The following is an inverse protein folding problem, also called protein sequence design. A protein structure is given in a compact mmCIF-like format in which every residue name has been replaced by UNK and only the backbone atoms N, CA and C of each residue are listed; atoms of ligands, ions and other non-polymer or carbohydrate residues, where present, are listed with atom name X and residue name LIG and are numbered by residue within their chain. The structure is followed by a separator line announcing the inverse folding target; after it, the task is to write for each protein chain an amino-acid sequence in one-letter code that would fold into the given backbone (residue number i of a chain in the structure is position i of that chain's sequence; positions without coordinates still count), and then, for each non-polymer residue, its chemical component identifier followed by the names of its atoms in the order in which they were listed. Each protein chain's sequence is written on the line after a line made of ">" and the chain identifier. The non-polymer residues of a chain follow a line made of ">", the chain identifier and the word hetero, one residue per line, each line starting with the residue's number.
data_IF_044124711148
#
_entry.id   IF_044124711148
#
_cell.length_a   1.000
_cell.length_b   1.000
_cell.length_c   1.000
_cell.angle_alpha   90.00
_cell.angle_beta   90.00
_cell.angle_gamma   90.00
#
_symmetry.space_group_name_H-M   'P 1'
#
loop_
_entity.id
_entity.type
_entity.pdbx_description
1 polymer ?
#
# COMPACT_ATOMS: atom_id res chain seq x y z
N UNK A 1 16.79 -6.89 25.77
CA UNK A 1 17.82 -6.58 24.63
C UNK A 1 18.61 -8.56 24.54
N UNK A 2 17.93 -9.16 24.20
CA UNK A 2 18.61 -10.69 23.91
C UNK A 2 19.84 -10.03 22.68
N UNK A 3 20.78 -10.95 23.15
CA UNK A 3 22.55 -11.05 22.34
C UNK A 3 22.25 -11.90 21.14
N UNK A 4 22.86 -11.20 20.32
CA UNK A 4 22.28 -11.98 18.55
C UNK A 4 23.44 -12.97 18.99
N UNK A 5 23.04 -14.15 19.15
CA UNK A 5 23.70 -15.63 18.83
C UNK A 5 22.79 -16.38 19.01
N UNK A 6 22.42 -16.92 17.39
CA UNK A 6 21.70 -17.70 16.90
C UNK A 6 21.76 -17.47 15.30
N UNK A 7 22.30 -18.69 14.59
CA UNK A 7 22.75 -18.40 13.50
C UNK A 7 21.40 -19.51 12.41
N UNK A 8 20.02 -19.13 12.90
CA UNK A 8 18.86 -19.74 12.58
C UNK A 8 18.50 -17.95 11.65
N UNK A 9 18.26 -18.92 10.30
CA UNK A 9 17.40 -17.51 9.73
C UNK A 9 16.09 -18.04 10.36
N UNK A 10 15.53 -16.77 10.94
CA UNK A 10 14.11 -17.08 11.46
C UNK A 10 13.01 -16.68 10.12
N UNK A 11 12.31 -17.70 9.44
CA UNK A 11 11.82 -17.47 8.36
C UNK A 11 10.75 -17.22 8.68
N UNK A 12 9.49 -15.85 8.12
CA UNK A 12 8.15 -15.37 8.59
C UNK A 12 7.45 -16.22 7.55
N UNK A 13 6.21 -16.35 7.88
CA UNK A 13 5.23 -16.64 6.84
C UNK A 13 3.96 -15.71 7.28
N UNK A 14 3.38 -15.91 5.89
CA UNK A 14 2.00 -14.89 5.78
C UNK A 14 0.91 -15.92 5.50
N UNK A 15 0.16 -15.42 6.94
CA UNK A 15 -0.79 -16.58 7.74
C UNK A 15 -2.43 -15.99 6.91
N UNK A 16 -2.56 -14.84 6.47
CA UNK A 16 -3.77 -13.91 5.84
C UNK A 16 -3.31 -12.75 5.00
N UNK A 17 -4.18 -12.32 4.49
CA UNK A 17 -4.10 -12.01 3.36
C UNK A 17 -5.42 -10.80 2.82
N UNK A 18 -5.56 -9.72 2.47
CA UNK A 18 -6.25 -8.90 1.49
C UNK A 18 -6.32 -8.56 0.78
N UNK A 19 -7.10 -8.05 -0.26
CA UNK A 19 -6.40 -6.86 -1.60
C UNK A 19 -7.94 -6.35 -1.90
N UNK A 20 -7.61 -5.21 -2.39
CA UNK A 20 -8.49 -4.36 -3.60
C UNK A 20 -8.27 -3.80 -4.02
N UNK A 21 -8.23 -3.95 -6.09
CA UNK A 21 -7.38 -3.49 -6.81
C UNK A 21 -8.59 -3.64 -7.77
N UNK A 22 -8.37 -2.10 -8.74
CA UNK A 22 -8.90 -2.33 -10.04
C UNK A 22 -9.44 -3.46 -10.32
N UNK A 23 -10.19 -3.72 -11.30
CA UNK A 23 -11.09 -4.47 -12.27
C UNK A 23 -11.59 -5.73 -11.33
N UNK A 24 -12.15 -5.13 -10.12
CA UNK A 24 -13.36 -5.58 -9.15
C UNK A 24 -12.52 -7.05 -8.77
N UNK A 25 -10.71 -6.86 -8.28
CA UNK A 25 -10.24 -7.94 -7.96
C UNK A 25 -10.43 -7.71 -6.17
N UNK A 26 -10.50 -8.72 -5.57
CA UNK A 26 -11.28 -8.43 -4.29
C UNK A 26 -10.24 -9.63 -3.41
N UNK A 27 -9.77 -10.67 -3.98
CA UNK A 27 -8.91 -11.83 -3.21
C UNK A 27 -8.18 -11.97 -4.38
N UNK A 28 -7.11 -13.08 -3.47
CA UNK A 28 -6.39 -13.43 -4.43
C UNK A 28 -6.28 -14.62 -5.61
N UNK A 29 -7.29 -15.33 -5.43
CA UNK A 29 -7.92 -15.99 -6.72
C UNK A 29 -8.38 -15.34 -8.42
N UNK A 30 -8.98 -14.20 -7.68
CA UNK A 30 -9.31 -13.11 -9.01
C UNK A 30 -7.83 -12.65 -9.66
N UNK A 31 -7.07 -11.90 -8.20
CA UNK A 31 -5.78 -11.90 -8.87
C UNK A 31 -4.82 -12.98 -9.75
N UNK A 32 -4.97 -14.21 -9.19
CA UNK A 32 -4.15 -15.18 -10.09
C UNK A 32 -4.94 -15.39 -11.60
N UNK A 33 -6.26 -15.18 -11.42
CA UNK A 33 -6.82 -15.61 -12.58
C UNK A 33 -6.27 -14.22 -13.67
N UNK A 34 -6.55 -12.89 -13.44
CA UNK A 34 -6.41 -11.87 -14.00
C UNK A 34 -5.27 -12.25 -14.72
N UNK A 35 -3.86 -12.15 -14.04
CA UNK A 35 -2.39 -12.59 -14.05
C UNK A 35 -2.77 -13.86 -15.60
N UNK A 36 -3.31 -14.95 -14.91
CA UNK A 36 -3.21 -15.84 -15.78
C UNK A 36 -3.69 -15.68 -17.51
N UNK A 37 -4.88 -14.64 -17.26
CA UNK A 37 -5.73 -14.37 -18.46
C UNK A 37 -5.37 -13.17 -19.20
N UNK A 38 -4.14 -12.52 -18.80
CA UNK A 38 -3.51 -11.27 -19.18
C UNK A 38 -4.45 -10.43 -19.44
N UNK A 39 -5.53 -10.03 -18.03
CA UNK A 39 -6.62 -8.99 -18.65
C UNK A 39 -6.09 -7.70 -18.21
N UNK A 40 -6.74 -6.75 -19.01
CA UNK A 40 -6.37 -5.45 -19.06
C UNK A 40 -7.30 -4.49 -18.08
N UNK A 41 -6.61 -4.40 -17.35
CA UNK A 41 -7.72 -3.24 -16.35
C UNK A 41 -7.02 -1.67 -16.15
N UNK A 42 -6.13 -1.88 -17.05
CA UNK A 42 -6.12 -0.18 -17.16
C UNK A 42 -7.12 0.60 -17.88
N UNK A 43 -7.47 1.97 -18.23
CA UNK A 43 -8.62 2.46 -18.68
C UNK A 43 -8.53 4.18 -18.42
N UNK A 44 -9.46 4.59 -19.14
CA UNK A 44 -9.49 6.03 -18.92
C UNK A 44 -10.30 6.39 -17.44
N UNK A 45 -9.71 7.39 -17.22
CA UNK A 45 -10.03 8.45 -15.71
C UNK A 45 -11.37 8.07 -15.72
N UNK A 46 -12.37 7.60 -14.86
CA UNK A 46 -13.53 7.95 -14.50
C UNK A 46 -14.22 9.28 -14.14
N UNK A 47 -15.38 9.76 -14.81
CA UNK A 47 -15.98 10.52 -14.35
C UNK A 47 -16.05 10.79 -12.80
N UNK A 48 -16.27 9.59 -12.11
CA UNK A 48 -16.79 9.88 -10.80
C UNK A 48 -15.35 10.30 -10.40
N UNK A 49 -14.24 9.92 -10.21
CA UNK A 49 -13.19 10.63 -9.71
C UNK A 49 -12.58 12.26 -10.59
N UNK A 50 -12.42 12.57 -11.14
CA UNK A 50 -12.50 14.12 -11.92
C UNK A 50 -12.61 13.91 -13.42
N UNK A 51 -13.31 15.12 -13.89
CA UNK A 51 -13.40 15.05 -15.31
C UNK A 51 -11.68 15.56 -16.31
N UNK A 52 -11.86 14.15 -16.41
CA UNK A 52 -10.04 14.15 -17.40
C UNK A 52 -10.34 15.65 -18.84
N UNK A 53 -11.06 15.44 -19.66
CA UNK A 53 -11.25 16.33 -20.82
C UNK A 53 -11.48 17.89 -19.62
N UNK A 54 -11.51 18.11 -19.14
CA UNK A 54 -11.57 19.65 -18.27
C UNK A 54 -10.56 19.82 -17.57
N UNK A 55 -9.78 18.93 -16.97
CA UNK A 55 -8.07 18.77 -16.81
C UNK A 55 -7.22 18.98 -17.67
N UNK A 56 -7.58 18.24 -19.11
CA UNK A 56 -6.78 18.52 -19.85
C UNK A 56 -6.82 19.39 -20.93
N UNK A 57 -7.89 20.04 -21.03
CA UNK A 57 -8.10 21.78 -21.55
C UNK A 57 -8.10 22.61 -20.93
N UNK A 58 -7.78 22.46 -19.12
CA UNK A 58 -7.50 23.48 -18.80
C UNK A 58 -5.66 23.60 -19.18
N UNK A 59 -4.91 22.95 -19.40
CA UNK A 59 -3.52 22.82 -18.95
C UNK A 59 -3.34 22.97 -21.13
N UNK A 60 -3.43 24.21 -21.20
CA UNK A 60 -3.41 24.83 -22.88
C UNK A 60 -1.57 24.74 -22.98
N UNK A 61 -0.95 24.69 -22.12
CA UNK A 61 0.61 24.92 -22.03
C UNK A 61 1.37 23.63 -22.07
N UNK A 62 0.71 22.74 -21.89
CA UNK A 62 1.40 21.51 -22.11
C UNK A 62 1.12 20.77 -23.44
N UNK A 63 2.30 20.23 -23.67
CA UNK A 63 2.42 19.25 -25.04
C UNK A 63 1.13 18.02 -25.11
N UNK A 64 0.65 17.40 -25.95
CA UNK A 64 -0.25 16.54 -26.44
C UNK A 64 0.38 15.12 -25.92
N UNK A 65 1.50 14.63 -25.83
CA UNK A 65 2.50 13.64 -25.07
C UNK A 65 1.76 13.85 -23.51
N UNK A 66 1.92 14.89 -22.77
CA UNK A 66 1.63 14.74 -21.46
C UNK A 66 0.24 15.01 -21.29
N UNK A 67 -0.66 15.66 -22.15
CA UNK A 67 -1.85 15.52 -21.81
C UNK A 67 -2.64 14.19 -22.60
N UNK A 68 -2.10 13.27 -23.18
CA UNK A 68 -2.29 11.75 -23.65
C UNK A 68 -2.08 11.32 -22.02
N UNK A 69 -0.55 10.84 -20.96
CA UNK A 69 -0.27 10.82 -20.18
C UNK A 69 -1.46 11.03 -19.13
N UNK A 70 -2.07 12.08 -19.05
CA UNK A 70 -3.07 12.01 -17.92
C UNK A 70 -4.44 11.33 -18.40
N UNK A 71 -4.69 11.10 -18.86
CA UNK A 71 -5.62 10.80 -19.41
C UNK A 71 -6.28 9.06 -19.18
N UNK A 72 -5.17 8.29 -18.39
CA UNK A 72 -5.35 6.70 -18.01
C UNK A 72 -4.85 6.47 -16.46
N UNK A 73 -5.64 5.82 -16.24
CA UNK A 73 -5.16 5.23 -14.49
C UNK A 73 -6.01 3.73 -14.09
N UNK A 74 -5.64 2.68 -13.53
CA UNK A 74 -6.68 2.21 -13.01
C UNK A 74 -6.80 2.40 -11.71
N UNK A 75 -8.11 2.51 -11.29
CA UNK A 75 -8.86 2.72 -10.38
C UNK A 75 -10.15 1.82 -9.68
N UNK A 76 -9.55 1.72 -8.44
CA UNK A 76 -11.12 0.92 -7.54
C UNK A 76 -12.00 1.15 -7.70
N UNK A 77 -13.45 0.62 -7.83
CA UNK A 77 -14.84 1.01 -7.15
C UNK A 77 -14.86 0.44 -5.93
N UNK A 78 -16.48 1.41 -5.71
CA UNK A 78 -16.63 1.79 -4.26
C UNK A 78 -15.73 2.01 -3.32
N UNK A 79 -14.40 2.86 -3.44
CA UNK A 79 -13.87 3.68 -2.24
C UNK A 79 -14.57 4.74 -1.42
N UNK A 80 -15.21 4.76 -1.69
CA UNK A 80 -16.53 5.73 -0.91
C UNK A 80 -17.71 5.24 0.13
N UNK A 81 -17.35 3.29 -0.32
CA UNK A 81 -18.38 3.10 1.00
C UNK A 81 -17.30 2.23 1.84
N UNK A 82 -17.91 2.33 3.23
CA UNK A 82 -17.45 2.15 4.48
C UNK A 82 -18.71 1.64 5.45
N UNK A 83 -18.22 0.64 5.88
CA UNK A 83 -19.12 -0.18 7.02
C UNK A 83 -18.20 0.69 8.76
N UNK A 84 -19.22 1.90 8.43
CA UNK A 84 -18.25 2.63 9.78
C UNK A 84 -19.27 2.00 10.94
N UNK A 85 -20.48 1.28 10.82
CA UNK A 85 -21.45 0.99 12.46
C UNK A 85 -20.39 -0.37 12.93
N UNK A 86 -19.89 -1.18 11.66
CA UNK A 86 -18.96 -2.18 12.23
C UNK A 86 -17.51 -2.06 13.09
N UNK A 87 -16.57 -1.09 12.42
CA UNK A 87 -15.54 -0.57 12.93
C UNK A 87 -15.86 0.19 14.31
N UNK A 88 -16.79 1.23 14.68
CA UNK A 88 -17.62 1.94 15.56
C UNK A 88 -17.41 3.38 15.41
N UNK A 89 -17.05 3.53 14.47
CA UNK A 89 -16.91 4.93 13.80
C UNK A 89 -18.33 5.98 13.91
N UNK A 90 -18.19 7.04 14.19
CA UNK A 90 -19.19 7.97 13.84
C UNK A 90 -19.57 7.98 12.33
N UNK A 91 -20.58 8.16 11.95
CA UNK A 91 -20.87 8.94 10.44
C UNK A 91 -19.79 9.94 9.97
N UNK A 92 -20.14 11.13 10.92
CA UNK A 92 -19.40 12.57 10.84
C UNK A 92 -17.88 12.33 10.88
N UNK A 93 -17.27 11.74 11.75
CA UNK A 93 -15.77 11.36 11.64
C UNK A 93 -15.64 10.33 10.42
N UNK A 94 -16.43 9.09 9.89
CA UNK A 94 -15.93 8.43 8.81
C UNK A 94 -16.22 9.43 7.71
N UNK A 95 -17.19 10.55 7.64
CA UNK A 95 -17.01 11.44 6.38
C UNK A 95 -16.01 12.41 6.03
N UNK A 96 -15.25 12.96 7.19
CA UNK A 96 -14.16 13.27 7.38
C UNK A 96 -12.37 12.46 7.22
N UNK A 97 -12.49 10.96 7.22
CA UNK A 97 -11.72 10.06 7.13
C UNK A 97 -11.14 9.90 5.65
N UNK A 98 -10.33 9.99 5.33
CA UNK A 98 -9.56 9.81 4.38
C UNK A 98 -10.29 8.16 3.64
N UNK A 99 -10.45 7.77 2.28
CA UNK A 99 -10.85 6.65 2.19
C UNK A 99 -9.83 5.74 1.68
N UNK A 100 -8.21 6.02 2.05
CA UNK A 100 -7.04 5.17 2.53
C UNK A 100 -7.27 4.81 3.93
N UNK A 101 -7.60 5.54 4.91
CA UNK A 101 -7.78 5.07 6.19
C UNK A 101 -8.60 3.98 6.10
N UNK A 102 -10.25 4.47 5.43
CA UNK A 102 -10.89 3.48 5.72
C UNK A 102 -11.16 1.98 5.14
N UNK A 103 -10.13 2.01 3.91
CA UNK A 103 -9.61 1.05 2.78
C UNK A 103 -8.64 0.33 4.31
N UNK A 104 -7.46 0.45 4.74
CA UNK A 104 -6.90 -0.17 6.02
C UNK A 104 -7.40 -0.70 6.96
N UNK A 105 -8.16 -0.23 7.22
CA UNK A 105 -9.30 -0.66 8.46
C UNK A 105 -9.75 -1.89 7.89
N UNK A 106 -10.63 -1.48 6.82
CA UNK A 106 -11.76 -3.07 6.00
C UNK A 106 -10.18 -4.24 5.84
N UNK A 107 -9.48 -3.89 5.09
CA UNK A 107 -8.71 -4.60 4.81
C UNK A 107 -7.80 -5.54 5.59
N UNK A 108 -7.12 -4.36 6.52
CA UNK A 108 -6.14 -4.84 7.41
C UNK A 108 -6.92 -5.47 8.96
N UNK A 109 -8.80 -5.48 9.08
CA UNK A 109 -9.30 -6.65 9.39
C UNK A 109 -9.30 -7.86 8.50
N UNK A 110 -10.20 -7.79 8.01
CA UNK A 110 -9.99 -9.11 6.99
C UNK A 110 -9.16 -9.66 6.46
N UNK A 111 -7.53 -9.38 6.58
CA UNK A 111 -6.43 -10.26 6.40
C UNK A 111 -6.56 -10.76 7.58
N UNK A 112 -6.54 -10.11 9.27
CA UNK A 112 -6.35 -11.02 10.54
C UNK A 112 -7.56 -11.81 10.35
N UNK A 113 -8.66 -11.14 10.07
CA UNK A 113 -10.01 -12.62 9.90
C UNK A 113 -9.94 -13.67 9.26
N UNK A 114 -8.82 -13.49 7.87
CA UNK A 114 -8.21 -14.64 6.99
C UNK A 114 -7.01 -15.15 7.99
N UNK A 115 -7.09 -14.97 8.78
CA UNK A 115 -5.49 -15.36 9.09
C UNK A 115 -6.09 -16.39 10.86
N UNK A 116 -7.63 -16.19 10.93
CA UNK A 116 -8.30 -17.05 11.72
C UNK A 116 -8.47 -16.52 13.26
N UNK A 117 -8.70 -14.67 13.18
CA UNK A 117 -8.67 -14.18 14.25
C UNK A 117 -9.70 -13.27 13.84
N UNK A 118 -10.51 -13.18 15.67
CA UNK A 118 -11.42 -12.38 15.85
C UNK A 118 -11.10 -11.10 16.55
N UNK A 119 -12.20 -9.78 16.33
CA UNK A 119 -12.15 -8.77 16.88
C UNK A 119 -11.94 -9.06 18.57
N UNK A 120 -12.60 -10.28 19.36
CA UNK A 120 -12.20 -11.05 20.39
C UNK A 120 -11.04 -10.95 21.01
N UNK A 121 -10.01 -11.72 19.69
CA UNK A 121 -8.89 -12.54 20.00
C UNK A 121 -7.51 -11.42 19.71
N UNK A 122 -8.12 -9.94 19.52
CA UNK A 122 -6.99 -8.70 18.99
C UNK A 122 -6.53 -7.68 20.01
N UNK A 123 -8.02 -7.82 20.73
CA UNK A 123 -8.08 -6.89 22.03
C UNK A 123 -7.12 -6.92 23.22
N UNK A 124 -5.93 -6.50 23.16
CA UNK A 124 -4.91 -6.20 24.01
C UNK A 124 -3.75 -6.48 23.74
N UNK A 125 -3.71 -7.03 22.51
CA UNK A 125 -2.71 -7.96 22.23
C UNK A 125 -1.72 -6.76 21.65
N UNK A 126 -0.14 -7.71 21.94
CA UNK A 126 0.80 -7.24 20.81
C UNK A 126 1.00 -7.43 19.80
N UNK A 127 0.38 -6.82 18.80
CA UNK A 127 0.34 -7.07 17.44
C UNK A 127 0.65 -5.86 17.01
N UNK A 128 1.71 -6.08 15.75
CA UNK A 128 2.15 -4.54 15.18
C UNK A 128 1.33 -3.96 14.14
N UNK A 129 1.47 -2.70 13.64
CA UNK A 129 0.44 -2.27 12.37
C UNK A 129 1.51 -1.73 11.97
N UNK A 130 2.18 -1.83 10.38
CA UNK A 130 2.84 -1.00 9.53
C UNK A 130 2.03 -0.89 8.33
N UNK A 131 2.47 0.66 8.01
CA UNK A 131 1.34 0.95 6.98
C UNK A 131 2.58 1.46 5.93
N UNK A 132 2.62 1.24 4.59
CA UNK A 132 3.14 1.80 3.64
C UNK A 132 1.79 3.03 2.61
N UNK A 133 2.39 3.89 3.11
CA UNK A 133 1.09 5.36 2.60
C UNK A 133 2.25 5.89 2.10
N UNK A 134 1.45 6.87 1.29
CA UNK A 134 2.73 8.12 0.21
C UNK A 134 1.72 9.38 0.18
N UNK A 135 0.49 9.26 -0.86
CA UNK A 135 -0.25 10.59 -1.57
C UNK A 135 -1.45 10.50 0.11
N UNK A 136 -1.82 11.92 -0.29
CA UNK A 136 -2.55 12.29 0.65
C UNK A 136 -3.56 13.30 -0.02
N UNK A 137 -4.16 12.74 -1.14
CA UNK A 137 -5.15 13.19 -2.35
C UNK A 137 -6.67 13.80 -1.22
N UNK A 138 -6.88 13.48 -0.26
CA UNK A 138 -8.34 13.64 0.29
C UNK A 138 -8.46 15.02 0.90
N UNK A 139 -7.66 15.63 1.47
CA UNK A 139 -7.41 16.59 2.06
C UNK A 139 -7.87 17.80 1.18
N UNK A 140 -7.71 17.96 -0.36
CA UNK A 140 -8.11 18.75 -1.19
C UNK A 140 -9.57 18.45 -1.86
N UNK A 141 -9.93 17.08 -1.65
CA UNK A 141 -11.09 16.88 -1.47
C UNK A 141 -12.34 17.87 -0.72
N UNK A 142 -11.57 17.32 0.09
CA UNK A 142 -12.61 18.35 1.49
C UNK A 142 -12.46 19.65 1.66
N UNK A 143 -11.61 20.26 0.92
CA UNK A 143 -11.25 21.78 1.39
C UNK A 143 -12.19 22.83 1.25
N UNK A 144 -13.73 22.73 0.54
CA UNK A 144 -14.63 23.15 0.54
C UNK A 144 -15.83 23.05 1.32
N UNK A 145 -15.79 21.60 1.77
CA UNK A 145 -16.41 20.60 2.13
C UNK A 145 -16.70 21.38 4.14
N UNK A 146 -18.14 21.16 4.79
CA UNK A 146 -18.16 21.15 5.97
C UNK A 146 -17.05 20.61 6.49
N UNK A 147 -16.94 19.26 6.21
CA UNK A 147 -16.13 18.33 7.10
C UNK A 147 -14.60 18.62 7.58
N UNK A 148 -14.12 19.52 6.46
CA UNK A 148 -12.85 20.04 6.74
C UNK A 148 -12.68 20.88 7.45
N UNK A 149 -13.69 21.72 8.18
CA UNK A 149 -13.95 22.29 9.47
C UNK A 149 -14.25 21.71 10.52
N UNK A 150 -14.59 20.47 10.77
CA UNK A 150 -15.04 19.30 11.90
C UNK A 150 -13.69 19.05 12.78
N UNK A 151 -14.92 18.57 14.18
CA UNK A 151 -13.46 18.09 14.64
C UNK A 151 -12.63 17.08 14.31
N UNK A 152 -13.12 16.62 13.49
CA UNK A 152 -12.50 15.55 13.09
C UNK A 152 -11.43 15.09 11.54
N UNK A 153 -10.95 17.02 11.31
CA UNK A 153 -10.91 17.05 10.31
C UNK A 153 -9.18 16.92 10.00
N UNK A 154 -8.09 16.89 11.69
CA UNK A 154 -7.24 17.03 11.43
C UNK A 154 -6.99 14.96 11.84
N UNK A 155 -7.60 14.79 12.53
CA UNK A 155 -7.35 12.85 12.32
C UNK A 155 -8.11 12.13 11.23
N UNK A 156 -8.90 12.44 10.82
CA UNK A 156 -9.13 11.99 9.36
C UNK A 156 -8.47 12.54 8.03
N UNK A 157 -7.42 13.31 7.95
CA UNK A 157 -6.37 13.63 6.92
C UNK A 157 -4.80 13.22 7.48
N UNK A 158 -4.51 13.07 8.47
CA UNK A 158 -2.92 13.21 9.09
C UNK A 158 -2.72 11.67 8.63
N UNK A 159 -1.84 11.41 8.56
CA UNK A 159 -0.98 10.34 7.90
C UNK A 159 -0.34 9.49 9.52
N UNK A 160 0.31 9.94 10.31
CA UNK A 160 0.27 9.24 11.32
C UNK A 160 -0.83 8.90 12.06
N UNK A 161 -2.11 9.15 12.17
CA UNK A 161 -3.45 8.52 12.58
C UNK A 161 -3.54 7.41 11.93
N UNK A 162 -3.17 7.56 10.44
CA UNK A 162 -3.41 5.94 9.91
C UNK A 162 -3.35 4.74 9.61
N UNK A 163 -2.24 4.56 10.52
CA UNK A 163 -1.69 3.21 11.32
C UNK A 163 -1.88 2.76 12.29
N UNK A 164 -2.19 3.88 13.28
CA UNK A 164 -2.43 3.99 14.54
C UNK A 164 -4.19 3.77 14.78
N UNK A 165 -4.89 3.83 13.46
CA UNK A 165 -6.44 4.09 13.51
C UNK A 165 -6.86 2.35 13.75
N UNK A 166 -6.18 1.47 13.20
CA UNK A 166 -6.00 0.20 12.89
C UNK A 166 -6.25 -0.48 14.27
N UNK A 167 -4.84 0.08 15.22
CA UNK A 167 -4.04 -0.35 16.33
C UNK A 167 -5.44 0.25 17.35
N UNK A 168 -6.08 1.41 17.36
CA UNK A 168 -6.88 2.04 18.11
C UNK A 168 -8.07 0.80 18.02
N UNK A 169 -9.08 0.57 17.07
CA UNK A 169 -10.56 0.41 16.62
C UNK A 169 -10.02 -1.52 16.85
N UNK A 170 -9.52 -1.64 16.72
CA UNK A 170 -9.19 -3.72 17.15
C UNK A 170 -8.41 -3.81 18.50
N UNK A 171 -8.09 -2.64 19.23
CA UNK A 171 -7.30 -2.41 20.33
C UNK A 171 -6.23 -3.23 20.63
N UNK A 172 -5.00 -3.21 19.70
CA UNK A 172 -3.69 -3.96 19.36
C UNK A 172 -2.87 -2.79 20.03
N UNK A 173 -1.54 -3.37 20.98
CA UNK A 173 -0.89 -2.49 21.80
C UNK A 173 0.32 -2.82 21.21
N UNK A 174 0.91 -3.55 19.98
CA UNK A 174 1.97 -3.64 19.74
C UNK A 174 2.43 -2.55 19.00
N UNK A 175 4.09 -2.26 18.35
CA UNK A 175 4.45 -1.71 17.47
C UNK A 175 3.52 -1.05 16.14
N UNK A 176 3.43 0.58 16.47
CA UNK A 176 2.74 1.06 15.26
C UNK A 176 3.64 1.74 14.30
N UNK A 177 3.48 1.92 12.88
CA UNK A 177 4.37 2.18 12.17
C UNK A 177 4.00 2.57 10.98
N UNK A 178 4.06 4.38 10.49
CA UNK A 178 3.81 4.67 8.95
C UNK A 178 4.72 4.61 8.27
N UNK A 179 5.40 4.51 6.90
CA UNK A 179 6.72 4.43 5.95
C UNK A 179 5.68 5.00 4.56
N UNK A 180 6.59 5.62 4.42
CA UNK A 180 6.64 6.39 3.16
C UNK A 180 7.96 6.38 2.48
N UNK A 181 7.90 5.95 1.43
CA UNK A 181 9.26 5.46 0.61
C UNK A 181 8.97 5.19 -0.72
N UNK A 182 7.44 6.34 -0.96
CA UNK A 182 7.06 6.17 -2.46
C UNK A 182 6.67 4.62 -2.91
N UNK A 183 6.91 4.20 -3.74
CA UNK A 183 6.26 2.83 -4.53
C UNK A 183 6.71 1.92 -3.34
N UNK A 184 8.33 2.08 -2.91
CA UNK A 184 8.53 0.92 -2.28
C UNK A 184 8.20 0.65 -0.66
N UNK A 185 7.35 1.79 -0.30
CA UNK A 185 6.54 2.02 1.13
C UNK A 185 6.26 0.75 1.81
N UNK A 186 5.32 -0.36 0.49
CA UNK A 186 4.61 -1.43 1.28
C UNK A 186 5.36 -2.47 1.59
N UNK A 187 6.88 -2.84 0.34
CA UNK A 187 7.71 -3.62 0.89
C UNK A 187 8.73 -3.08 1.75
N UNK A 188 9.22 -2.10 2.30
CA UNK A 188 9.89 -1.51 3.59
C UNK A 188 9.11 -1.64 4.53
N UNK A 189 7.97 -1.39 4.79
CA UNK A 189 6.55 -1.75 5.75
C UNK A 189 6.62 -3.24 5.92
N UNK A 190 6.81 -4.55 5.03
CA UNK A 190 7.27 -5.51 5.38
C UNK A 190 8.23 -5.68 5.92
N UNK A 191 9.97 -5.23 5.81
CA UNK A 191 10.68 -5.37 6.46
C UNK A 191 11.03 -5.01 7.75
N UNK A 192 10.38 -3.76 7.93
CA UNK A 192 10.44 -3.50 9.36
C UNK A 192 9.22 -4.92 10.22
N UNK A 193 8.35 -4.87 9.72
CA UNK A 193 7.57 -5.99 10.63
C UNK A 193 8.03 -7.42 10.60
N UNK A 194 9.30 -7.86 9.63
CA UNK A 194 9.44 -8.88 9.97
C UNK A 194 11.02 -8.73 10.80
N UNK A 195 11.66 -7.76 10.69
CA UNK A 195 12.17 -7.31 11.63
C UNK A 195 11.52 -7.09 13.41
N UNK A 196 10.98 -6.87 13.55
CA UNK A 196 9.78 -6.48 14.52
C UNK A 196 9.57 -7.80 15.51
N UNK A 197 8.77 -8.80 14.27
CA UNK A 197 9.18 -10.02 15.04
C UNK A 197 10.28 -10.87 15.01
N UNK A 198 11.56 -11.00 14.11
CA UNK A 198 12.46 -11.58 14.73
C UNK A 198 13.40 -11.29 16.17
N UNK A 199 12.88 -9.72 16.33
CA UNK A 199 13.59 -9.29 17.49
C UNK A 199 12.23 -9.33 18.72
N UNK A 200 11.18 -9.83 18.32
CA UNK A 200 10.51 -10.29 19.35
C UNK A 200 9.69 -9.10 20.15
N UNK A 201 9.34 -7.72 19.40
CA UNK A 201 8.49 -6.67 19.86
C UNK A 201 7.25 -7.09 19.42
N UNK A 202 6.80 -7.72 18.65
CA UNK A 202 5.44 -8.59 18.36
C UNK A 202 5.57 -9.67 17.89
N UNK A 203 4.28 -10.48 18.47
CA UNK A 203 3.91 -12.14 18.07
C UNK A 203 3.03 -12.05 16.72
N UNK A 204 2.63 -11.03 16.04
CA UNK A 204 1.94 -10.63 14.54
C UNK A 204 2.06 -9.73 14.17
N UNK A 205 2.33 -9.51 12.91
CA UNK A 205 2.21 -8.01 12.33
C UNK A 205 1.24 -7.87 11.50
N UNK A 206 0.57 -7.17 11.35
CA UNK A 206 -0.51 -6.70 10.30
C UNK A 206 0.53 -5.55 9.26
N UNK A 207 1.01 -5.86 8.14
CA UNK A 207 1.04 -5.33 7.51
C UNK A 207 0.12 -4.73 5.93
N UNK A 208 0.36 -3.34 5.55
CA UNK A 208 -0.84 -2.55 5.12
C UNK A 208 -0.06 -1.68 3.98
N UNK A 209 -0.60 -1.51 2.56
CA UNK A 209 -0.43 -0.79 1.85
C UNK A 209 -1.47 -0.25 1.21
N UNK A 210 -1.70 1.08 0.95
CA UNK A 210 -2.50 1.40 0.14
C UNK A 210 -1.98 2.94 -0.92
N UNK A 211 -2.99 2.90 -2.00
CA UNK A 211 -2.85 4.19 -2.81
C UNK A 211 -3.79 4.89 -3.57
N UNK A 212 -4.46 5.70 -2.96
CA UNK A 212 -5.99 6.11 -3.85
C UNK A 212 -5.37 7.65 -5.23
N UNK A 213 -6.03 7.63 -5.80
CA UNK A 213 -5.98 8.99 -6.59
C UNK A 213 -7.35 9.33 -6.67
N UNK A 214 -7.41 10.96 -6.08
CA UNK A 214 -8.60 11.39 -5.52
C UNK A 214 -8.90 12.98 -6.88
N UNK A 215 -7.32 13.47 -6.71
CA UNK A 215 -7.80 14.42 -7.68
C UNK A 215 -6.04 14.79 -8.66
N UNK A 216 -6.47 15.35 -9.01
CA UNK A 216 -5.28 15.44 -10.96
C UNK A 216 -4.16 15.84 -10.49
N UNK A 217 -3.65 16.31 -9.24
CA UNK A 217 -2.06 16.94 -9.20
C UNK A 217 -1.30 16.47 -9.23
N UNK A 218 -0.99 15.30 -8.51
CA UNK A 218 -0.12 14.11 -8.38
C UNK A 218 0.10 13.38 -9.79
N UNK A 219 -1.00 12.93 -10.44
CA UNK A 219 -0.94 12.64 -11.57
C UNK A 219 -0.40 13.29 -12.46
N UNK A 220 -0.85 14.61 -13.25
CA UNK A 220 -0.37 15.80 -13.65
C UNK A 220 1.42 16.11 -13.24
N UNK A 221 1.79 15.75 -12.07
CA UNK A 221 3.18 16.40 -12.02
C UNK A 221 3.33 15.03 -12.68
N UNK A 222 3.42 13.54 -12.21
CA UNK A 222 4.26 12.29 -13.11
C UNK A 222 3.83 12.43 -14.46
N UNK A 223 2.67 12.78 -15.26
CA UNK A 223 2.51 13.44 -16.19
C UNK A 223 3.69 14.46 -16.84
N UNK A 224 3.91 15.20 -16.77
CA UNK A 224 4.97 16.30 -16.65
C UNK A 224 6.24 16.06 -16.26
N UNK A 225 6.49 15.11 -15.59
CA UNK A 225 8.09 14.53 -15.30
C UNK A 225 8.50 13.04 -16.34
N UNK A 226 7.32 12.57 -17.42
CA UNK A 226 7.60 11.82 -18.17
C UNK A 226 7.39 10.61 -17.36
N UNK A 227 7.00 10.04 -16.42
CA UNK A 227 7.15 8.82 -15.46
C UNK A 227 5.86 8.43 -16.23
N UNK A 228 4.51 8.84 -16.68
CA UNK A 228 3.49 7.65 -16.97
C UNK A 228 3.39 7.71 -18.41
N UNK A 229 3.09 6.45 -18.90
CA UNK A 229 3.10 6.00 -20.23
C UNK A 229 1.66 6.65 -20.76
N UNK A 230 2.26 7.19 -22.55
CA UNK A 230 1.03 7.78 -23.46
C UNK A 230 0.29 7.07 -23.68
N UNK A 231 0.33 5.85 -23.40
CA UNK A 231 -0.79 4.77 -23.84
C UNK A 231 -1.24 4.45 -22.60
N UNK A 232 -1.30 4.51 -21.90
CA UNK A 232 -1.48 4.49 -20.50
C UNK A 232 -1.40 2.93 -19.97
N UNK A 233 -0.19 2.30 -20.35
CA UNK A 233 0.17 0.67 -20.33
C UNK A 233 1.32 0.49 -19.82
N UNK A 234 1.95 -0.01 -18.60
CA UNK A 234 2.99 -0.70 -18.49
C UNK A 234 3.47 -1.94 -19.45
N UNK A 235 4.04 -1.25 -20.05
CA UNK A 235 4.63 -2.23 -21.48
C UNK A 235 6.20 -3.25 -20.47
N UNK A 236 6.01 -4.04 -19.53
CA UNK A 236 6.74 -4.35 -18.98
C UNK A 236 7.85 -5.58 -19.37
N UNK A 237 8.97 -5.56 -19.68
CA UNK A 237 9.72 -6.37 -20.66
C UNK A 237 9.64 -6.52 -22.67
N UNK A 238 9.07 -5.25 -22.77
CA UNK A 238 8.63 -4.73 -24.32
C UNK A 238 9.43 -3.54 -24.85
N UNK A 239 9.73 -3.65 -25.92
CA UNK A 239 10.04 -2.32 -26.49
C UNK A 239 9.55 -1.30 -26.82
N UNK A 240 7.98 -1.44 -26.19
CA UNK A 240 7.52 -0.26 -26.44
C UNK A 240 7.20 0.67 -25.02
N UNK A 241 8.01 -0.18 -23.95
CA UNK A 241 8.05 0.22 -22.55
C UNK A 241 8.45 1.72 -22.79
N UNK A 242 7.58 2.95 -22.39
CA UNK A 242 7.24 4.59 -22.13
C UNK A 242 7.03 5.02 -20.74
N UNK A 243 6.92 4.80 -19.96
CA UNK A 243 5.91 4.49 -18.78
C UNK A 243 5.41 3.97 -17.85
N UNK A 244 4.74 4.15 -16.68
CA UNK A 244 3.97 2.92 -16.34
C UNK A 244 2.62 3.91 -16.55
N UNK A 245 1.85 2.71 -15.76
CA UNK A 245 0.23 3.24 -15.65
C UNK A 245 0.04 3.66 -13.78
N UNK A 246 -0.29 4.49 -13.20
CA UNK A 246 -0.88 4.91 -11.92
C UNK A 246 -1.92 3.97 -11.71
N UNK A 247 -1.94 3.52 -10.64
CA UNK A 247 -3.51 2.50 -10.05
C UNK A 247 -3.52 2.70 -8.53
N UNK A 248 -4.84 2.87 -8.50
CA UNK A 248 -5.56 2.10 -6.89
C UNK A 248 -4.42 1.17 -6.43
N UNK A 249 -5.16 0.76 -5.35
CA UNK A 249 -4.85 -0.21 -4.47
C UNK A 249 -5.09 -0.28 -2.99
N UNK A 250 -5.42 -1.28 -2.15
CA UNK A 250 -4.88 -1.53 -1.26
C UNK A 250 -4.59 -3.16 -0.92
N UNK A 251 -3.78 -3.44 -0.13
CA UNK A 251 -3.52 -5.06 0.05
C UNK A 251 -2.94 -4.86 1.39
N UNK A 252 -3.16 -5.85 2.14
CA UNK A 252 -2.49 -6.55 3.63
C UNK A 252 -2.66 -7.61 3.81
N UNK A 253 -1.26 -8.10 4.54
CA UNK A 253 -1.05 -9.28 5.05
C UNK A 253 -0.94 -9.35 6.42
N UNK A 254 -0.81 -10.78 6.84
CA UNK A 254 -0.23 -10.47 8.31
C UNK A 254 1.14 -11.55 8.53
N UNK A 255 1.92 -11.20 9.07
CA UNK A 255 3.41 -11.77 9.33
C UNK A 255 3.44 -12.65 10.58
N UNK A 256 3.83 -13.96 10.93
CA UNK A 256 3.95 -14.64 11.46
C UNK A 256 5.40 -14.77 11.90
N UNK A 257 6.01 -15.17 13.33
CA UNK A 257 7.42 -16.44 12.71
C UNK A 257 6.84 -17.36 12.39
N UNK A 258 7.45 -18.29 11.49
CA UNK A 258 7.41 -19.74 11.37
C UNK A 258 7.74 -20.72 12.32
N UNK A 259 6.59 -21.70 12.42
CA UNK A 259 6.77 -22.43 13.26
C UNK A 259 5.81 -22.44 14.77
N UNK A 260 5.26 -20.72 14.52
CA UNK A 260 3.97 -20.88 15.56
C UNK A 260 2.54 -21.19 14.76
N UNK A 261 2.75 -21.97 13.55
CA UNK A 261 1.38 -22.14 12.72
C UNK A 261 1.22 -23.85 11.99
N UNK A 262 0.28 -24.30 12.49
CA UNK A 262 -0.08 -25.85 11.34
C UNK A 262 0.26 -25.42 9.57
N UNK A 263 0.83 -26.86 9.18
CA UNK A 263 1.28 -27.46 8.12
C UNK A 263 0.67 -26.84 6.64
N UNK A 264 -0.92 -25.98 6.90
CA UNK A 264 -1.18 -25.38 6.16
C UNK A 264 -0.77 -23.41 5.28
N UNK A 265 0.59 -23.56 5.08
CA UNK A 265 0.84 -22.29 4.97
C UNK A 265 1.20 -22.04 3.34
N UNK A 266 0.62 -20.37 3.20
CA UNK A 266 0.48 -20.32 1.87
C UNK A 266 1.49 -19.78 1.03
N UNK A 267 2.50 -18.82 2.25
CA UNK A 267 3.90 -17.88 1.80
C UNK A 267 5.07 -18.12 2.93
N UNK A 268 6.16 -18.30 2.65
CA UNK A 268 6.88 -17.98 3.61
C UNK A 268 7.86 -16.82 3.27
N UNK A 269 8.38 -15.70 3.63
CA UNK A 269 9.11 -14.70 3.73
C UNK A 269 10.44 -15.35 3.92
N UNK A 270 11.40 -15.53 2.96
CA UNK A 270 12.79 -15.76 3.79
C UNK A 270 14.07 -14.97 3.93
N UNK A 271 13.30 -14.02 3.43
CA UNK A 271 14.59 -12.91 3.71
C UNK A 271 14.19 -11.14 2.68
N UNK A 272 14.27 -10.22 3.87
CA UNK A 272 14.00 -8.71 3.40
C UNK A 272 15.24 -8.25 3.56
N UNK A 273 15.71 -7.23 2.82
CA UNK A 273 16.52 -6.64 2.95
C UNK A 273 15.93 -4.69 2.30
N UNK A 274 16.24 -3.46 3.14
CA UNK A 274 16.18 -2.22 3.08
C UNK A 274 17.61 -1.53 2.73
N UNK A 275 17.37 -0.83 1.59
CA UNK A 275 18.48 -0.16 1.36
C UNK A 275 18.11 1.38 0.89
N UNK A 276 19.41 2.52 0.85
CA UNK A 276 19.11 3.56 -0.37
C UNK A 276 19.91 3.69 -0.98
N UNK A 277 20.03 3.85 -2.66
CA UNK A 277 20.88 3.95 -3.67
C UNK A 277 22.05 4.62 -3.47
N UNK A 278 21.88 5.94 -2.08
CA UNK A 278 23.19 6.57 -2.20
C UNK A 278 23.07 7.75 -2.92
N UNK A 279 24.55 8.39 -3.32
CA UNK A 279 24.52 9.14 -4.43
C UNK A 279 24.97 8.39 -5.58
N UNK A 280 23.90 8.79 -6.82
CA UNK A 280 23.59 8.45 -8.10
C UNK A 280 24.08 9.61 -8.80
N UNK A 281 24.07 9.63 -10.15
CA UNK A 281 23.90 10.04 -11.41
C UNK A 281 23.23 12.02 -10.97
N UNK A 282 21.78 11.67 -10.67
CA UNK A 282 20.99 12.37 -9.80
C UNK A 282 20.26 12.26 -9.01
N UNK A 283 19.69 13.09 -8.18
CA UNK A 283 18.61 12.95 -7.46
C UNK A 283 17.71 11.46 -7.88
N UNK A 284 17.13 11.76 -9.00
CA UNK A 284 16.05 10.40 -9.37
C UNK A 284 16.54 9.34 -10.28
N UNK A 285 17.93 9.45 -10.61
CA UNK A 285 18.79 8.60 -11.17
C UNK A 285 18.96 7.05 -10.17
N UNK A 286 18.72 6.26 -10.70
CA UNK A 286 18.72 4.48 -10.21
C UNK A 286 20.48 4.44 -10.03
N UNK A 287 20.90 3.85 -9.11
CA UNK A 287 21.77 2.94 -8.97
C UNK A 287 21.85 1.82 -8.95
N UNK A 288 22.17 0.87 -10.39
CA UNK A 288 22.38 -0.55 -10.77
C UNK A 288 23.14 -0.88 -9.52
N UNK A 289 24.14 -0.60 -9.21
CA UNK A 289 25.25 -1.41 -8.17
C UNK A 289 24.15 -1.44 -7.03
N UNK A 290 23.99 -0.25 -6.36
CA UNK A 290 22.81 -0.08 -4.95
C UNK A 290 21.60 -1.46 -5.14
N UNK A 291 20.91 -1.65 -6.21
CA UNK A 291 20.15 -2.74 -6.69
C UNK A 291 20.88 -3.82 -6.26
N UNK A 292 21.67 -4.21 -7.28
CA UNK A 292 22.30 -5.49 -7.24
C UNK A 292 22.72 -5.67 -5.93
N UNK A 293 22.94 -5.08 -4.93
CA UNK A 293 24.10 -5.00 -3.25
C UNK A 293 22.30 -4.99 -2.61
N UNK A 294 21.43 -5.17 -2.93
CA UNK A 294 20.03 -4.91 -2.38
C UNK A 294 19.26 -6.28 -2.57
N UNK A 295 19.74 -6.83 -3.17
CA UNK A 295 19.53 -7.98 -3.91
C UNK A 295 20.15 -9.08 -3.69
N UNK A 296 21.46 -9.44 -3.38
CA UNK A 296 22.34 -10.10 -2.61
C UNK A 296 22.08 -10.06 -1.36
N UNK A 297 22.00 -8.73 -0.91
CA UNK A 297 21.65 -9.00 0.97
C UNK A 297 20.32 -9.79 0.96
N UNK A 298 19.26 -9.60 0.71
CA UNK A 298 18.20 -10.10 0.60
C UNK A 298 17.96 -11.81 0.43
N UNK A 299 18.96 -12.31 -0.92
CA UNK A 299 19.35 -13.26 -1.19
C UNK A 299 20.23 -14.22 0.41
N UNK A 300 21.16 -13.19 0.59
CA UNK A 300 21.86 -13.51 2.07
C UNK A 300 21.25 -14.18 3.02
N UNK A 301 20.29 -12.91 3.73
CA UNK A 301 19.18 -13.13 4.35
C UNK A 301 17.83 -14.90 4.38
N UNK A 302 18.12 -14.57 3.25
CA UNK A 302 17.35 -15.92 3.50
C UNK A 302 17.61 -16.88 3.09
N UNK A 303 19.11 -16.96 3.10
CA UNK A 303 19.99 -18.45 3.06
C UNK A 303 20.12 -19.24 1.66
N UNK A 304 19.82 -17.87 0.90
CA UNK A 304 20.07 -18.33 -1.19
C UNK A 304 21.58 -18.14 -1.44
N UNK A 305 22.44 -19.35 -1.87
CA UNK A 305 23.31 -18.84 -2.20
C UNK A 305 22.97 -18.00 -3.79
N UNK A 306 24.20 -16.79 -3.54
CA UNK A 306 24.11 -15.93 -5.05
C UNK A 306 24.93 -16.47 -6.11
#
# INVERSE_FOLDING_TARGET
>A
IRAPGGTGTSSHTMTGTSVHLPGRITNQRQLALMMATGREITGKVPAARWDVEAAVASSTDLGEAVCNRMKYGAFIESAELFDCRFFGVSPAESTAMDPQQRLCLEHGYQALHASGLTKADLNGKEHGVYLGFSCQDFAKCLENHPAARGVYSATGSSQSIASGRLSFVLGLQGPCALIDTACSAGLTATGFAANALTLGECALAVVLAVNIMLVTDVHRAFALAGMTSVAGKCFTWDSRANGYCRSDSCGACVLQVAGDVGEEQLIALLGTSVRCDGKSASLTAPNGMAQKRLIQSALAVAGAAG
#
